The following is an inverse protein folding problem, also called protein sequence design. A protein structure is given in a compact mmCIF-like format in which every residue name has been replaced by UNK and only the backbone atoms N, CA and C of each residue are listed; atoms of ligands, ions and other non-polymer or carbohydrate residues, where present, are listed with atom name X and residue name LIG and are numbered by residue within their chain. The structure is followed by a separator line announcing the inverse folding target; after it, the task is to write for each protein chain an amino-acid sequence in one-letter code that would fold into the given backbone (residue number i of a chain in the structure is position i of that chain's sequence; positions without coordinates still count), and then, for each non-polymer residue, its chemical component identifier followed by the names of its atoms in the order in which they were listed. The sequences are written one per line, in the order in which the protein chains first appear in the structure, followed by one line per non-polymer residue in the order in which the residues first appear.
data_IF_744297848562
#
_entry.id   IF_744297848562
#
_cell.length_a   1.000
_cell.length_b   1.000
_cell.length_c   1.000
_cell.angle_alpha   90.00
_cell.angle_beta   90.00
_cell.angle_gamma   90.00
#
_symmetry.space_group_name_H-M   'P 1'
#
loop_
_entity.id
_entity.type
_entity.pdbx_description
1 polymer ?
#
# COMPACT_ATOMS: atom_id res chain seq x y z
N UNK A 1 9.70 1.36 22.38
CA UNK A 1 8.67 0.51 22.90
C UNK A 1 7.19 1.81 23.41
N UNK A 2 6.39 0.67 22.73
CA UNK A 2 4.77 1.16 22.89
C UNK A 2 4.11 0.19 22.38
N UNK A 3 3.88 -1.07 22.58
CA UNK A 3 2.65 -1.63 22.91
C UNK A 3 2.11 -1.76 23.66
N UNK A 4 0.31 -1.43 23.53
CA UNK A 4 -0.64 -0.96 24.48
C UNK A 4 -2.03 -2.11 24.01
N UNK A 5 -1.58 -3.28 24.00
CA UNK A 5 -2.80 -4.18 24.02
C UNK A 5 -4.12 -3.74 25.10
N UNK A 6 -5.04 -3.00 24.35
CA UNK A 6 -5.84 -2.60 24.98
C UNK A 6 -6.97 -4.31 24.99
N UNK A 7 -7.26 -4.49 25.53
CA UNK A 7 -7.89 -5.84 25.84
C UNK A 7 -9.48 -5.25 25.61
N UNK A 8 -9.94 -6.11 24.68
CA UNK A 8 -11.08 -6.26 24.30
C UNK A 8 -11.84 -5.90 22.69
N UNK A 9 -11.05 -4.97 21.90
CA UNK A 9 -11.13 -4.57 20.71
C UNK A 9 -10.64 -5.51 19.00
N UNK A 10 -11.50 -6.49 19.02
CA UNK A 10 -11.13 -6.91 17.93
C UNK A 10 -9.80 -6.49 16.65
N UNK A 11 -9.20 -6.66 16.69
CA UNK A 11 -8.07 -7.11 15.40
C UNK A 11 -8.28 -7.47 14.17
N UNK A 12 -7.96 -6.94 13.20
CA UNK A 12 -7.49 -7.60 11.63
C UNK A 12 -6.61 -8.96 11.97
N UNK A 13 -7.07 -10.27 11.28
CA UNK A 13 -6.73 -11.65 11.57
C UNK A 13 -5.38 -11.40 10.50
N UNK A 14 -4.24 -12.14 11.15
CA UNK A 14 -2.85 -12.50 10.16
C UNK A 14 -3.23 -12.14 9.00
N UNK A 15 -2.15 -11.60 8.09
CA UNK A 15 -2.71 -11.84 6.56
C UNK A 15 -1.28 -11.22 5.81
N UNK A 16 -1.32 -11.83 4.52
CA UNK A 16 -0.70 -11.33 3.40
C UNK A 16 -1.00 -10.95 2.08
N UNK A 17 -0.51 -9.61 1.49
CA UNK A 17 -1.18 -9.67 0.11
C UNK A 17 -1.81 -8.77 -0.10
N UNK A 18 -2.35 -8.27 0.99
CA UNK A 18 -3.45 -7.39 1.72
C UNK A 18 -2.94 -5.65 1.11
N UNK A 19 -3.75 -5.08 1.24
CA UNK A 19 -3.43 -3.36 0.68
C UNK A 19 -3.52 -2.86 1.98
N UNK A 20 -2.96 -1.92 1.91
CA UNK A 20 -3.43 -0.13 3.21
C UNK A 20 -3.40 0.96 2.69
N UNK A 21 -4.28 1.95 2.54
CA UNK A 21 -4.19 3.39 2.67
C UNK A 21 -4.39 4.04 3.84
N UNK A 22 -4.19 5.41 3.64
CA UNK A 22 -4.44 6.23 4.84
C UNK A 22 -4.70 7.47 4.46
N UNK A 23 -5.76 8.16 5.26
CA UNK A 23 -5.58 9.24 5.28
C UNK A 23 -5.50 10.31 6.49
N UNK A 24 -6.36 11.38 7.02
CA UNK A 24 -5.48 12.10 8.13
C UNK A 24 -5.85 11.60 9.19
N UNK A 25 -7.05 10.54 9.52
CA UNK A 25 -7.65 10.27 10.59
C UNK A 25 -7.69 9.10 10.90
N UNK A 26 -7.61 7.94 9.55
CA UNK A 26 -7.58 6.84 9.88
C UNK A 26 -6.01 5.92 8.43
N UNK A 27 -6.31 4.43 8.97
CA UNK A 27 -5.83 3.86 8.14
C UNK A 27 -6.45 2.75 7.59
N UNK A 28 -6.87 2.44 6.72
CA UNK A 28 -7.68 1.50 5.97
C UNK A 28 -7.07 -0.03 5.62
N UNK A 29 -7.49 -1.35 6.26
CA UNK A 29 -6.60 -2.70 5.25
C UNK A 29 -7.83 -3.07 4.83
N UNK A 30 -7.81 -3.65 3.54
CA UNK A 30 -8.36 -4.26 2.59
C UNK A 30 -7.97 -5.82 1.85
N UNK A 31 -8.48 -6.69 1.98
CA UNK A 31 -7.98 -8.01 1.59
C UNK A 31 -6.54 -8.67 1.86
N UNK A 32 -6.11 -9.76 1.39
CA UNK A 32 -5.08 -10.37 1.88
C UNK A 32 -5.60 -11.61 2.11
N UNK A 33 -4.54 -12.46 2.17
CA UNK A 33 -4.60 -14.18 2.74
C UNK A 33 -3.62 -14.76 3.33
N UNK A 34 -4.80 -15.57 4.20
CA UNK A 34 -3.86 -16.56 5.90
C UNK A 34 -4.41 -18.23 4.96
N UNK A 35 -3.57 -18.35 4.78
CA UNK A 35 -3.89 -20.78 5.11
C UNK A 35 -4.41 -21.15 6.36
N UNK A 36 -3.60 -20.30 7.62
CA UNK A 36 -4.13 -21.02 8.75
C UNK A 36 -5.59 -20.63 9.27
N UNK A 37 -6.31 -21.83 9.12
CA UNK A 37 -8.06 -21.52 9.55
C UNK A 37 -8.05 -20.95 11.08
N UNK A 38 -7.23 -21.37 12.06
CA UNK A 38 -7.76 -20.51 13.09
C UNK A 38 -7.20 -19.10 13.22
N UNK A 39 -5.89 -18.92 12.77
CA UNK A 39 -5.50 -17.92 13.00
C UNK A 39 -5.81 -16.67 11.76
N UNK A 40 -6.96 -16.99 10.43
CA UNK A 40 -7.44 -16.57 9.43
C UNK A 40 -9.52 -16.21 10.16
N UNK A 41 -9.42 -16.77 11.67
CA UNK A 41 -10.62 -16.36 12.51
C UNK A 41 -11.62 -17.93 12.42
N UNK A 42 -10.97 -18.77 11.74
CA UNK A 42 -11.74 -20.13 12.17
C UNK A 42 -13.18 -20.21 10.75
N UNK A 43 -13.89 -20.67 12.06
CA UNK A 43 -15.73 -20.39 11.12
C UNK A 43 -16.52 -19.08 11.24
N UNK A 44 -15.38 -18.22 11.73
CA UNK A 44 -15.96 -16.48 11.26
C UNK A 44 -15.44 -16.21 10.32
N UNK A 45 -15.00 -16.48 9.39
CA UNK A 45 -14.00 -16.24 8.50
C UNK A 45 -14.80 -17.33 6.98
N UNK A 46 -15.70 -16.25 6.89
CA UNK A 46 -16.82 -16.91 5.62
C UNK A 46 -16.18 -16.96 3.84
N UNK A 47 -15.18 -16.27 3.86
CA UNK A 47 -14.33 -15.97 2.86
C UNK A 47 -12.98 -16.97 2.59
N UNK A 48 -12.93 -17.73 3.80
CA UNK A 48 -11.67 -18.28 3.72
C UNK A 48 -11.02 -18.93 2.78
N UNK A 49 -9.74 -19.32 2.11
CA UNK A 49 -8.83 -18.58 3.10
C UNK A 49 -8.61 -17.20 2.94
N UNK A 50 -9.35 -16.20 1.89
CA UNK A 50 -9.34 -14.85 1.82
C UNK A 50 -10.00 -14.10 2.69
N UNK A 51 -9.67 -12.39 2.70
CA UNK A 51 -10.35 -12.05 3.61
C UNK A 51 -10.95 -10.62 2.91
N UNK A 52 -12.38 -11.03 3.01
CA UNK A 52 -12.96 -9.82 1.93
C UNK A 52 -14.03 -8.86 3.23
N UNK A 53 -13.12 -8.37 3.79
CA UNK A 53 -13.24 -7.08 5.04
C UNK A 53 -12.77 -5.47 4.95
N UNK A 54 -13.67 -4.67 5.46
CA UNK A 54 -12.50 -3.27 5.41
C UNK A 54 -12.17 -3.30 6.69
N UNK A 55 -10.57 -3.03 6.94
CA UNK A 55 -10.78 -2.24 8.36
C UNK A 55 -10.12 -1.19 8.60
N UNK A 56 -10.58 -0.48 9.51
CA UNK A 56 -10.23 0.81 9.89
C UNK A 56 -9.27 0.79 11.25
N UNK A 57 -8.09 1.41 10.91
CA UNK A 57 -7.21 1.58 12.68
C UNK A 57 -7.23 3.14 12.88
N UNK A 58 -8.06 3.93 13.42
CA UNK A 58 -8.66 4.80 14.11
C UNK A 58 -6.98 5.89 14.67
N UNK A 59 -6.46 6.65 14.44
CA UNK A 59 -5.18 7.17 14.71
C UNK A 59 -5.59 8.13 15.93
N UNK A 60 -6.00 8.59 16.33
CA UNK A 60 -6.34 9.23 17.47
C UNK A 60 -6.77 8.20 18.58
N UNK A 61 -7.44 7.52 18.14
CA UNK A 61 -7.91 6.02 19.73
C UNK A 61 -6.94 5.14 19.46
N UNK A 62 -6.93 5.21 18.58
CA UNK A 62 -5.29 3.85 18.31
C UNK A 62 -6.36 2.28 18.30
N UNK A 63 -7.84 2.36 17.64
CA UNK A 63 -8.52 1.19 17.81
C UNK A 63 -8.86 0.62 16.79
N UNK A 64 -8.53 -0.25 15.83
CA UNK A 64 -9.38 -0.81 15.24
C UNK A 64 -10.72 -1.38 14.94
N UNK A 65 -11.44 -1.32 13.98
CA UNK A 65 -12.59 -1.20 13.51
C UNK A 65 -12.86 -1.76 12.64
N UNK A 66 -13.44 -3.19 12.24
CA UNK A 66 -14.31 -3.74 11.00
C UNK A 66 -15.23 -3.26 10.43
N UNK A 67 -15.42 -2.37 9.22
CA UNK A 67 -15.91 -1.59 8.87
C UNK A 67 -17.03 -2.78 8.11
N UNK A 68 -18.65 -2.44 8.35
CA UNK A 68 -19.51 -3.30 7.89
C UNK A 68 -19.85 -2.36 6.68
N UNK A 69 -19.51 -2.52 5.40
CA UNK A 69 -19.73 -2.13 3.83
C UNK A 69 -20.92 -3.42 3.37
N UNK A 70 -21.12 -2.30 2.51
CA UNK A 70 -22.77 -3.01 1.49
C UNK A 70 -22.14 -2.80 -0.09
N UNK A 71 -22.84 -3.41 -0.58
CA UNK A 71 -22.73 -3.31 -2.45
C UNK A 71 -21.56 -4.36 -2.97
N UNK A 72 -20.61 -4.27 -4.40
CA UNK A 72 -20.39 -4.99 -4.95
C UNK A 72 -18.66 -5.08 -4.22
N UNK A 73 -18.52 -5.37 -3.42
CA UNK A 73 -17.05 -5.80 -3.30
C UNK A 73 -16.28 -6.80 -3.65
N UNK A 74 -14.92 -6.62 -4.18
CA UNK A 74 -14.29 -7.87 -5.34
C UNK A 74 -13.91 -8.98 -4.18
N UNK A 75 -13.63 -10.32 -5.48
CA UNK A 75 -13.39 -10.99 -4.77
C UNK A 75 -11.90 -11.87 -5.09
N UNK A 76 -11.00 -11.01 -5.93
CA UNK A 76 -9.61 -11.27 -5.68
C UNK A 76 -8.61 -10.65 -5.06
N UNK A 77 -8.93 -10.78 -3.74
CA UNK A 77 -8.60 -10.13 -2.43
C UNK A 77 -7.02 -10.27 -2.17
N UNK A 78 -6.50 -11.46 -3.03
CA UNK A 78 -5.03 -11.35 -2.34
C UNK A 78 -4.58 -10.79 -3.80
N UNK A 79 -3.23 -10.20 -3.17
CA UNK A 79 -2.34 -9.56 -4.44
C UNK A 79 -3.12 -8.30 -5.07
N UNK A 80 -4.02 -7.81 -4.58
CA UNK A 80 -4.20 -6.74 -5.63
C UNK A 80 -3.76 -5.55 -5.05
N UNK A 81 -4.06 -4.19 -6.13
CA UNK A 81 -3.95 -3.06 -5.92
C UNK A 81 -4.48 -2.08 -5.49
N UNK A 82 -4.12 -0.96 -4.46
CA UNK A 82 -5.00 0.18 -3.89
C UNK A 82 -4.12 1.07 -3.43
N UNK A 83 -5.57 2.45 -4.05
CA UNK A 83 -5.14 3.86 -3.90
C UNK A 83 -6.20 4.19 -3.39
N UNK A 84 -6.10 5.76 -2.41
CA UNK A 84 -7.32 6.41 -1.90
C UNK A 84 -7.25 7.91 -2.66
N UNK A 85 -8.19 7.88 -3.11
CA UNK A 85 -8.61 8.91 -4.07
C UNK A 85 -9.87 10.03 -3.46
N UNK A 86 -9.10 11.31 -2.73
CA UNK A 86 -10.48 11.76 -1.75
C UNK A 86 -11.04 10.71 -0.28
N UNK A 87 -12.42 10.47 -0.77
CA UNK A 87 -13.07 9.30 0.47
C UNK A 87 -13.45 7.60 -0.51
N UNK A 88 -12.57 7.86 -1.41
CA UNK A 88 -12.93 6.54 -2.04
C UNK A 88 -11.20 5.37 -2.48
N UNK A 89 -11.06 4.40 -1.74
CA UNK A 89 -11.32 3.37 -2.13
C UNK A 89 -10.96 2.94 -3.18
N UNK A 90 -9.73 2.94 -4.36
CA UNK A 90 -9.88 2.33 -5.26
C UNK A 90 -8.79 0.60 -5.42
N UNK A 91 -9.76 -0.01 -5.84
CA UNK A 91 -8.97 -1.44 -5.82
C UNK A 91 -8.93 -1.75 -7.24
N UNK A 92 -7.90 -2.50 -7.37
CA UNK A 92 -7.69 -2.90 -9.16
C UNK A 92 -7.17 -4.59 -8.99
N UNK A 93 -7.04 -5.32 -9.84
CA UNK A 93 -6.63 -6.55 -10.25
C UNK A 93 -6.38 -7.51 -9.00
N UNK A 94 -5.54 -8.26 -8.67
CA UNK A 94 -5.44 -9.23 -7.56
C UNK A 94 -6.00 -10.66 -8.08
N UNK A 95 -6.08 -11.33 -7.03
CA UNK A 95 -5.96 -13.02 -7.76
C UNK A 95 -7.33 -13.82 -6.26
N UNK A 96 -7.97 -14.42 -6.47
CA UNK A 96 -8.98 -15.04 -6.13
C UNK A 96 -8.06 -16.59 -5.76
N UNK A 97 -8.82 -17.65 -5.09
CA UNK A 97 -8.27 -18.84 -5.26
C UNK A 97 -9.17 -19.85 -6.26
N UNK A 98 -8.14 -20.45 -7.06
CA UNK A 98 -7.09 -20.92 -6.99
C UNK A 98 -6.05 -19.60 -7.47
N UNK A 99 -4.76 -19.50 -7.15
CA UNK A 99 -4.05 -18.48 -7.13
C UNK A 99 -3.68 -18.56 -8.63
N UNK A 100 -3.77 -17.38 -9.55
CA UNK A 100 -3.48 -17.19 -10.96
C UNK A 100 -4.48 -17.63 -11.70
N UNK A 101 -5.40 -18.28 -11.50
CA UNK A 101 -6.21 -18.73 -11.69
C UNK A 101 -7.54 -18.12 -12.32
N UNK A 102 -8.00 -17.21 -11.15
CA UNK A 102 -8.64 -16.35 -11.02
C UNK A 102 -8.83 -14.53 -10.66
N UNK A 103 -8.46 -14.32 -11.68
CA UNK A 103 -7.90 -12.60 -11.56
C UNK A 103 -8.96 -11.86 -12.23
N UNK A 104 -8.72 -11.27 -11.04
CA UNK A 104 -9.79 -9.54 -11.44
C UNK A 104 -8.84 -8.67 -12.37
N UNK A 105 -9.65 -7.74 -13.12
CA UNK A 105 -9.23 -6.78 -14.10
C UNK A 105 -10.44 -5.50 -14.06
N UNK A 106 -11.21 -5.77 -13.18
CA UNK A 106 -12.17 -4.80 -12.74
C UNK A 106 -12.09 -3.44 -12.00
N UNK A 107 -12.05 -2.13 -11.78
CA UNK A 107 -11.95 -1.41 -10.72
C UNK A 107 -12.91 -1.30 -9.37
N UNK A 108 -12.87 -1.55 -8.72
CA UNK A 108 -13.82 -1.69 -7.25
C UNK A 108 -13.57 -0.16 -6.46
N UNK A 109 -14.90 0.44 -5.93
CA UNK A 109 -14.91 1.43 -5.61
C UNK A 109 -15.49 1.42 -4.24
N UNK A 110 -14.91 1.46 -3.42
CA UNK A 110 -15.36 1.94 -1.86
C UNK A 110 -15.12 3.21 -1.29
N UNK A 111 -16.74 4.22 -0.92
CA UNK A 111 -16.65 4.97 -0.63
C UNK A 111 -16.78 4.71 1.29
N UNK A 112 -15.37 5.62 1.81
CA UNK A 112 -15.50 5.04 3.03
C UNK A 112 -16.14 5.71 4.49
N UNK A 113 -17.00 6.53 3.56
CA UNK A 113 -17.47 7.55 4.73
C UNK A 113 -19.59 6.99 4.50
N UNK A 114 -19.30 6.68 3.22
CA UNK A 114 -21.05 5.90 3.04
C UNK A 114 -20.77 4.56 3.08
N UNK A 115 -19.85 3.53 2.95
CA UNK A 115 -19.23 2.46 3.73
C UNK A 115 -19.93 1.57 2.36
N UNK A 116 -19.96 1.56 1.48
CA UNK A 116 -20.52 1.29 -0.07
C UNK A 116 -19.53 0.84 -1.04
N UNK A 117 -19.73 -0.37 -1.54
CA UNK A 117 -18.81 -0.60 -2.64
C UNK A 117 -19.65 -0.59 -4.03
N UNK A 118 -19.06 -0.16 -5.19
CA UNK A 118 -19.46 -0.19 -6.28
C UNK A 118 -18.69 -0.57 -7.36
N UNK A 119 -18.97 -0.91 -8.53
CA UNK A 119 -17.79 -1.79 -9.62
C UNK A 119 -17.76 0.08 -10.70
N UNK A 120 -16.81 0.27 -11.14
CA UNK A 120 -16.91 1.15 -11.79
C UNK A 120 -16.58 1.12 -13.35
N UNK A 121 -17.67 1.49 -13.80
CA UNK A 121 -18.10 1.04 -15.27
C UNK A 121 -17.16 1.58 -16.44
N UNK A 122 -15.65 0.81 -16.55
CA UNK A 122 -15.20 1.78 -17.60
C UNK A 122 -15.26 0.73 -18.46
N UNK A 123 -14.93 2.02 -19.74
CA UNK A 123 -14.75 1.64 -21.05
C UNK A 123 -13.49 1.25 -21.68
N UNK A 124 -13.07 0.97 -22.94
CA UNK A 124 -11.46 1.25 -23.59
C UNK A 124 -10.74 -0.14 -23.95
N UNK A 125 -9.66 -0.29 -23.86
CA UNK A 125 -8.79 -1.16 -23.35
C UNK A 125 -8.04 -1.35 -22.19
N UNK A 126 -9.06 -2.12 -21.32
CA UNK A 126 -8.56 -2.59 -20.38
C UNK A 126 -7.43 -3.78 -20.08
N UNK A 127 -6.84 -3.14 -18.77
CA UNK A 127 -5.77 -4.69 -18.90
C UNK A 127 -6.34 -5.85 -18.40
N UNK A 128 -5.23 -6.65 -18.90
CA UNK A 128 -5.24 -8.47 -18.53
C UNK A 128 -5.89 -8.71 -17.52
N UNK A 129 -6.13 -9.51 -16.67
CA UNK A 129 -6.87 -10.27 -15.60
C UNK A 129 -5.39 -10.69 -15.32
N UNK A 130 -4.88 -10.00 -13.91
CA UNK A 130 -3.52 -9.95 -13.28
C UNK A 130 -3.16 -9.75 -12.21
N UNK A 131 -2.63 -10.01 -11.38
CA UNK A 131 -2.47 -9.76 -10.10
C UNK A 131 -0.68 -8.93 -9.81
N UNK A 132 -0.24 -8.67 -8.87
CA UNK A 132 1.16 -8.21 -8.42
C UNK A 132 1.62 -6.49 -9.18
N UNK A 133 0.79 -6.09 -9.79
CA UNK A 133 0.63 -4.74 -10.26
C UNK A 133 1.31 -3.70 -9.31
N UNK A 134 1.93 -2.90 -9.74
CA UNK A 134 1.45 -1.22 -8.76
C UNK A 134 0.90 -0.34 -9.88
N UNK A 135 0.02 0.55 -8.44
CA UNK A 135 -0.57 1.59 -9.43
C UNK A 135 -0.36 2.96 -8.43
N UNK A 136 -1.28 3.94 -9.29
CA UNK A 136 -1.18 5.39 -9.11
C UNK A 136 -1.93 6.50 -9.42
N UNK A 137 -2.49 7.27 -8.85
CA UNK A 137 -3.06 8.70 -9.89
C UNK A 137 -2.49 9.31 -9.74
N UNK A 138 -2.12 10.26 -11.17
CA UNK A 138 -1.35 11.42 -11.46
C UNK A 138 -2.10 12.00 -12.10
N UNK A 139 -2.40 13.54 -11.68
CA UNK A 139 -3.07 14.23 -12.56
C UNK A 139 -4.70 14.01 -13.06
N UNK A 140 -5.43 13.28 -12.45
CA UNK A 140 -6.77 12.55 -12.71
C UNK A 140 -6.87 11.13 -13.48
N UNK A 141 -5.53 10.51 -13.67
CA UNK A 141 -5.58 9.29 -14.08
C UNK A 141 -4.71 7.90 -13.54
N UNK A 142 -5.70 7.32 -13.35
CA UNK A 142 -5.19 5.57 -12.68
C UNK A 142 -4.08 5.43 -13.59
N UNK A 143 -3.09 4.92 -13.34
CA UNK A 143 -2.25 4.23 -13.76
C UNK A 143 -1.61 2.80 -13.38
N UNK A 144 -2.32 1.63 -14.23
CA UNK A 144 -1.92 0.35 -13.66
C UNK A 144 -0.09 -0.11 -14.77
N UNK A 145 1.04 -0.45 -14.18
CA UNK A 145 2.15 -1.64 -14.55
C UNK A 145 2.11 -2.96 -14.17
N UNK A 146 2.67 -3.30 -14.65
CA UNK A 146 3.16 -4.67 -14.43
C UNK A 146 2.32 -5.89 -13.87
N UNK A 147 2.73 -7.11 -13.65
CA UNK A 147 2.27 -7.91 -12.81
C UNK A 147 2.16 -9.31 -13.29
N UNK A 148 1.07 -10.44 -13.00
CA UNK A 148 1.93 -12.02 -13.63
C UNK A 148 0.30 -12.34 -13.73
N UNK A 149 -0.31 -13.11 -14.45
CA UNK A 149 -0.90 -13.89 -14.43
C UNK A 149 -0.77 -15.38 -13.93
N UNK A 150 0.38 -15.45 -13.11
CA UNK A 150 1.21 -16.72 -12.55
C UNK A 150 2.38 -17.16 -13.23
N UNK A 151 1.61 -17.28 -14.66
CA UNK A 151 2.82 -18.30 -15.88
C UNK A 151 3.89 -16.68 -16.53
N UNK A 152 3.02 -15.61 -17.15
CA UNK A 152 3.79 -14.71 -18.03
C UNK A 152 3.64 -13.56 -16.77
N UNK A 153 5.01 -12.89 -16.92
CA UNK A 153 5.26 -11.10 -15.94
C UNK A 153 4.48 -10.46 -17.54
N UNK A 154 4.17 -8.91 -17.09
CA UNK A 154 3.49 -8.22 -18.27
C UNK A 154 4.86 -6.82 -17.63
N UNK A 155 4.87 -6.07 -19.01
CA UNK A 155 5.51 -4.80 -19.29
C UNK A 155 4.56 -3.40 -19.35
N UNK A 156 3.41 -4.01 -19.29
CA UNK A 156 2.04 -3.32 -19.79
C UNK A 156 1.51 -2.22 -19.50
N UNK A 157 1.28 -1.02 -19.21
CA UNK A 157 1.81 0.23 -19.14
C UNK A 157 -0.24 0.40 -19.56
N UNK A 158 -0.95 0.57 -18.62
CA UNK A 158 -2.20 1.00 -18.54
C UNK A 158 -2.80 2.51 -17.74
N UNK A 159 -3.30 3.39 -18.80
CA UNK A 159 -4.09 4.59 -17.69
C UNK A 159 -5.54 4.74 -18.11
N UNK A 160 -6.53 4.92 -16.68
CA UNK A 160 -7.77 4.95 -16.88
C UNK A 160 -7.76 6.67 -16.65
N UNK A 161 -8.99 7.41 -17.25
CA UNK A 161 -9.01 8.60 -17.11
C UNK A 161 -10.31 8.04 -15.98
N UNK A 162 -9.78 8.88 -14.90
CA UNK A 162 -11.25 9.01 -13.97
C UNK A 162 -12.43 9.65 -14.34
N UNK A 163 -12.15 10.45 -14.83
CA UNK A 163 -13.45 11.46 -15.28
C UNK A 163 -14.15 10.58 -16.51
N UNK A 164 -13.22 10.39 -17.38
CA UNK A 164 -14.28 9.88 -18.57
C UNK A 164 -14.63 8.19 -18.52
N UNK A 165 -14.01 7.49 -17.73
CA UNK A 165 -13.89 6.40 -17.41
C UNK A 165 -13.40 5.39 -18.53
N UNK A 166 -12.75 5.81 -19.13
CA UNK A 166 -11.55 4.96 -20.55
C UNK A 166 -10.55 4.81 -20.06
N UNK A 167 -10.30 3.33 -20.29
CA UNK A 167 -9.30 2.71 -20.07
C UNK A 167 -8.04 3.13 -21.89
N UNK A 168 -6.70 3.16 -21.65
CA UNK A 168 -6.13 3.09 -22.80
C UNK A 168 -4.50 2.67 -22.41
N UNK A 169 -4.42 1.54 -22.85
CA UNK A 169 -3.31 0.95 -22.77
C UNK A 169 -2.09 2.10 -23.74
N UNK A 170 -1.16 2.62 -22.92
CA UNK A 170 -0.04 3.39 -23.27
C UNK A 170 1.53 2.49 -23.77
N UNK A 171 1.39 2.55 -25.22
CA UNK A 171 2.52 2.04 -26.36
C UNK A 171 3.47 2.34 -26.09
N UNK A 172 4.70 2.32 -25.47
CA UNK A 172 5.86 3.54 -25.18
C UNK A 172 6.46 3.30 -26.99
N UNK A 173 6.72 4.80 -26.81
CA UNK A 173 8.17 4.54 -28.05
C UNK A 173 9.31 4.28 -28.18
N UNK A 174 9.68 3.76 -27.31
CA UNK A 174 10.99 3.02 -26.99
C UNK A 174 10.96 1.94 -27.98
N UNK A 175 11.99 1.36 -28.38
CA UNK A 175 12.33 0.50 -28.86
C UNK A 175 12.14 -0.98 -28.02
N UNK A 176 11.84 -2.39 -28.16
CA UNK A 176 11.54 -3.70 -27.16
C UNK A 176 12.76 -3.99 -26.34
N UNK A 177 13.55 -3.42 -26.69
CA UNK A 177 15.15 -3.81 -25.88
C UNK A 177 15.42 -2.81 -24.55
N UNK A 178 14.47 -1.30 -24.65
CA UNK A 178 14.61 -0.24 -23.93
C UNK A 178 13.48 -0.67 -22.99
N UNK A 179 12.66 -1.74 -23.05
CA UNK A 179 11.63 -1.72 -22.06
C UNK A 179 12.05 -2.18 -20.91
N UNK A 180 11.48 -1.75 -19.76
CA UNK A 180 11.67 -2.12 -18.26
C UNK A 180 11.64 -3.94 -18.56
N UNK A 181 12.15 -4.75 -17.38
CA UNK A 181 11.97 -6.40 -17.71
C UNK A 181 10.60 -6.72 -17.06
N UNK A 182 10.07 -7.60 -17.57
CA UNK A 182 8.95 -7.89 -17.10
C UNK A 182 9.20 -8.39 -15.71
N UNK A 183 7.42 -7.93 -14.77
CA UNK A 183 8.09 -7.82 -13.36
C UNK A 183 6.55 -8.15 -12.71
N UNK A 184 6.65 -8.22 -10.92
CA UNK A 184 5.05 -8.74 -10.56
C UNK A 184 5.88 -7.87 -8.91
N UNK A 185 5.16 -7.37 -8.01
CA UNK A 185 5.20 -7.44 -6.66
C UNK A 185 6.83 -6.16 -6.67
N UNK A 186 6.39 -5.35 -7.73
CA UNK A 186 7.36 -3.70 -7.69
C UNK A 186 6.32 -2.75 -7.35
N UNK A 187 7.09 -1.80 -6.82
CA UNK A 187 6.36 -0.49 -5.99
C UNK A 187 6.55 0.96 -7.25
N UNK A 188 5.64 1.61 -7.51
CA UNK A 188 5.82 2.68 -8.28
C UNK A 188 5.96 4.36 -7.11
N UNK A 189 6.09 5.39 -7.72
CA UNK A 189 6.52 6.38 -7.52
C UNK A 189 6.27 7.42 -8.37
N UNK A 190 6.65 8.67 -8.22
CA UNK A 190 6.11 9.30 -9.29
C UNK A 190 6.68 11.13 -8.98
N UNK A 191 7.42 11.95 -9.64
CA UNK A 191 7.01 13.33 -9.32
C UNK A 191 6.36 14.09 -10.31
N UNK A 192 5.34 13.62 -10.99
CA UNK A 192 4.01 14.19 -11.59
C UNK A 192 4.31 14.09 -13.27
N UNK A 193 5.73 14.10 -13.50
CA UNK A 193 6.06 14.02 -15.18
C UNK A 193 6.32 12.49 -15.48
N UNK A 194 7.15 11.63 -14.59
CA UNK A 194 7.53 10.56 -14.62
C UNK A 194 6.94 9.67 -14.07
N UNK A 195 6.73 8.21 -14.16
CA UNK A 195 6.56 7.50 -13.19
C UNK A 195 7.53 6.09 -12.68
N UNK A 196 7.87 6.01 -11.81
CA UNK A 196 9.35 5.40 -11.34
C UNK A 196 8.59 3.75 -11.02
N UNK A 197 9.81 2.99 -11.20
CA UNK A 197 9.28 1.43 -10.72
C UNK A 197 10.51 1.06 -10.20
N UNK A 198 10.01 0.57 -8.66
CA UNK A 198 11.16 0.06 -7.41
C UNK A 198 10.73 -1.41 -7.31
N UNK A 199 12.28 -2.09 -7.47
CA UNK A 199 12.25 -3.16 -7.36
C UNK A 199 11.65 -4.20 -8.04
N UNK A 200 10.50 -5.29 -7.74
CA UNK A 200 10.30 -6.32 -8.00
C UNK A 200 10.99 -7.24 -8.52
N UNK A 201 10.40 -8.06 -9.21
CA UNK A 201 11.10 -9.44 -10.27
C UNK A 201 10.13 -10.68 -10.71
N UNK A 202 10.63 -12.07 -10.57
CA UNK A 202 9.84 -12.46 -11.05
C UNK A 202 9.73 -13.61 -9.68
N UNK A 203 9.14 -14.80 -10.01
CA UNK A 203 9.07 -15.65 -8.81
C UNK A 203 10.66 -16.25 -8.32
N UNK A 204 11.52 -16.06 -9.24
CA UNK A 204 12.70 -16.66 -8.71
C UNK A 204 13.72 -15.72 -8.46
N UNK A 205 13.84 -14.19 -9.26
CA UNK A 205 14.67 -13.28 -8.88
C UNK A 205 14.28 -12.39 -8.47
N UNK A 206 15.16 -11.56 -7.65
CA UNK A 206 14.64 -9.75 -7.42
C UNK A 206 15.53 -9.18 -7.75
N UNK A 207 14.66 -8.39 -8.71
CA UNK A 207 15.82 -7.25 -9.12
C UNK A 207 16.37 -6.10 -8.62
N UNK A 208 17.67 -5.87 -9.04
CA UNK A 208 18.68 -4.77 -8.13
C UNK A 208 17.82 -2.99 -7.97
N UNK A 209 18.56 -2.82 -7.26
CA UNK A 209 17.87 -0.90 -7.07
C UNK A 209 19.22 -0.39 -7.22
N UNK A 210 20.27 -0.30 -7.96
CA UNK A 210 21.10 0.42 -8.53
C UNK A 210 20.94 1.16 -10.02
N UNK A 211 19.28 0.47 -10.66
CA UNK A 211 18.95 1.29 -11.92
C UNK A 211 17.52 1.79 -11.49
N UNK A 212 16.86 2.22 -11.61
CA UNK A 212 15.06 2.08 -11.76
C UNK A 212 14.97 2.67 -13.27
N UNK A 213 13.40 2.11 -13.65
CA UNK A 213 12.95 2.17 -14.96
C UNK A 213 12.09 3.36 -14.48
N UNK A 214 11.80 4.71 -15.42
CA UNK A 214 11.23 5.68 -15.37
C UNK A 214 10.46 6.07 -16.24
N UNK A 215 9.19 5.71 -16.26
CA UNK A 215 8.39 6.07 -17.80
C UNK A 215 7.85 7.78 -17.80
N UNK A 216 8.74 8.89 -18.37
CA UNK A 216 8.06 9.66 -19.05
C UNK A 216 6.98 9.95 -19.91
N UNK A 217 5.85 10.96 -19.06
CA UNK A 217 4.01 11.03 -19.72
C UNK A 217 4.27 12.34 -20.67
N UNK A 218 5.23 12.88 -21.37
CA UNK A 218 4.83 13.67 -21.86
C UNK A 218 5.83 13.12 -23.54
N UNK A 219 7.00 12.38 -23.28
CA UNK A 219 7.37 12.01 -24.18
C UNK A 219 6.87 10.64 -24.47
N UNK A 220 6.00 9.80 -23.29
CA UNK A 220 5.25 8.39 -23.99
C UNK A 220 6.37 7.48 -23.68
N UNK A 221 7.65 7.59 -23.18
CA UNK A 221 8.88 6.37 -22.84
C UNK A 221 9.10 6.31 -21.53
N UNK A 222 9.88 5.11 -21.62
CA UNK A 222 10.92 4.50 -21.01
C UNK A 222 11.83 5.19 -20.69
N UNK A 223 12.71 5.67 -19.87
CA UNK A 223 14.48 6.20 -19.40
C UNK A 223 14.91 5.17 -18.23
N UNK A 224 16.10 5.02 -18.81
CA UNK A 224 16.53 3.89 -17.65
C UNK A 224 17.98 4.68 -16.60
N UNK A 225 17.18 4.68 -15.20
CA UNK A 225 18.09 6.10 -14.88
C UNK A 225 19.09 5.49 -13.35
N UNK A 226 20.55 5.35 -13.52
CA UNK A 226 21.43 4.91 -12.43
C UNK A 226 20.87 5.86 -11.30
N UNK A 227 20.87 5.14 -10.69
CA UNK A 227 21.34 5.61 -8.72
C UNK A 227 22.15 5.67 -8.33
N UNK A 228 22.12 6.13 -7.42
CA UNK A 228 23.33 6.36 -6.10
C UNK A 228 23.84 6.32 -5.27
N UNK A 229 24.45 5.43 -4.91
CA UNK A 229 24.74 4.10 -3.68
C UNK A 229 24.76 4.87 -2.42
N UNK A 230 24.49 4.73 -1.16
CA UNK A 230 24.86 5.55 0.02
C UNK A 230 26.14 5.27 0.50
N UNK A 231 27.02 6.16 0.69
CA UNK A 231 28.14 6.58 0.84
C UNK A 231 28.64 5.20 1.40
N UNK A 232 28.69 4.84 2.47
CA UNK A 232 29.16 3.74 2.79
C UNK A 232 28.60 2.14 3.14
N UNK A 233 27.14 1.92 2.87
CA UNK A 233 26.82 0.72 2.35
C UNK A 233 26.49 0.21 1.37
N UNK A 234 26.00 1.33 0.44
CA UNK A 234 26.20 0.41 -1.07
C UNK A 234 24.15 0.93 -1.06
N UNK A 235 23.65 -0.37 -1.98
CA UNK A 235 22.57 0.06 -2.73
C UNK A 235 21.70 -0.75 -1.68
N UNK A 236 20.15 -0.45 -1.50
CA UNK A 236 18.89 -1.04 -1.03
C UNK A 236 19.55 -2.86 -1.69
N UNK A 237 18.97 -3.87 -0.96
CA UNK A 237 19.62 -5.15 -1.56
C UNK A 237 18.23 -5.50 -2.43
N UNK A 238 18.30 -5.93 -4.04
CA UNK A 238 17.87 -6.60 -4.68
C UNK A 238 16.39 -7.18 -3.55
N UNK A 239 14.70 -6.43 -4.08
CA UNK A 239 13.79 -7.16 -3.57
C UNK A 239 12.52 -6.84 -4.25
N UNK A 240 11.46 -8.41 -3.89
CA UNK A 240 10.22 -8.07 -4.29
C UNK A 240 9.68 -8.23 -3.09
N UNK A 241 7.67 -7.66 -3.15
CA UNK A 241 6.90 -7.49 -2.49
C UNK A 241 7.20 -6.86 -0.87
N UNK A 242 8.29 -5.72 -1.07
CA UNK A 242 8.43 -4.99 0.32
C UNK A 242 7.02 -3.77 0.21
N UNK A 243 7.20 -2.87 1.14
CA UNK A 243 6.14 -1.88 1.14
C UNK A 243 6.94 -0.31 0.43
N UNK A 244 6.51 0.32 0.00
CA UNK A 244 7.35 1.77 -0.66
C UNK A 244 5.90 2.59 0.20
N UNK A 245 6.33 4.07 0.42
CA UNK A 245 5.55 5.07 0.21
C UNK A 245 6.12 6.40 -0.10
N UNK A 246 5.49 7.50 -0.46
CA UNK A 246 6.59 8.61 -0.83
C UNK A 246 5.61 9.66 0.15
N UNK A 247 6.80 10.83 0.36
CA UNK A 247 6.49 12.09 0.70
C UNK A 247 7.13 13.18 0.10
N UNK A 248 6.53 13.77 -0.90
CA UNK A 248 7.20 14.86 -1.87
C UNK A 248 8.17 14.09 -2.51
N UNK A 249 9.55 14.54 -2.66
CA UNK A 249 10.28 13.93 -3.76
C UNK A 249 11.10 12.74 -3.10
N UNK A 250 10.62 12.32 -1.67
CA UNK A 250 11.74 11.47 -0.45
C UNK A 250 11.02 9.92 -1.43
N UNK A 251 11.08 8.83 -1.98
CA UNK A 251 10.32 7.53 -1.83
C UNK A 251 11.25 6.26 -1.04
N UNK A 252 10.14 5.88 0.00
CA UNK A 252 11.04 5.37 1.31
C UNK A 252 10.18 3.34 0.74
N UNK A 253 11.67 2.62 0.62
CA UNK A 253 10.60 1.32 0.96
C UNK A 253 11.16 0.54 2.08
N UNK A 254 10.78 -0.44 2.10
CA UNK A 254 10.33 -1.31 4.19
C UNK A 254 10.43 -2.77 3.73
N UNK A 255 11.55 -3.34 4.23
CA UNK A 255 11.07 -5.06 4.27
C UNK A 255 11.11 -5.67 3.34
N UNK A 256 10.83 -6.78 2.49
CA UNK A 256 10.40 -7.43 1.20
C UNK A 256 11.18 -8.99 1.33
N UNK A 257 11.29 -9.44 0.45
CA UNK A 257 12.27 -10.87 -0.15
C UNK A 257 12.90 -10.34 -0.83
N UNK A 258 14.35 -11.07 -1.07
CA UNK A 258 15.67 -11.14 -1.86
C UNK A 258 15.69 -11.99 -2.50
N UNK A 259 15.04 -13.51 -2.21
CA UNK A 259 15.09 -14.39 -2.49
C UNK A 259 15.98 -15.63 -1.77
N UNK A 260 16.70 -14.78 -0.89
CA UNK A 260 17.02 -15.91 0.26
C UNK A 260 16.99 -15.30 2.10
N UNK A 261 16.29 -14.20 1.99
CA UNK A 261 15.92 -13.82 3.68
C UNK A 261 14.73 -12.65 3.09
N UNK A 262 14.01 -12.80 4.37
CA UNK A 262 13.13 -11.60 4.41
C UNK A 262 13.75 -10.33 5.27
N UNK A 263 13.46 -9.17 4.59
CA UNK A 263 14.33 -8.02 4.85
C UNK A 263 13.91 -7.27 6.30
N UNK A 264 14.19 -6.28 6.53
CA UNK A 264 13.68 -5.68 7.26
C UNK A 264 14.11 -3.98 7.42
N UNK A 265 14.79 -3.44 6.58
CA UNK A 265 15.46 -2.33 6.51
C UNK A 265 14.60 -1.64 5.86
N UNK A 266 14.87 -0.14 6.14
CA UNK A 266 14.17 0.84 5.73
C UNK A 266 15.65 1.80 4.79
N UNK A 267 15.07 1.75 3.61
CA UNK A 267 15.79 3.16 2.54
C UNK A 267 14.83 3.75 2.14
N UNK A 268 15.58 5.08 1.78
CA UNK A 268 15.11 6.02 1.15
C UNK A 268 15.71 6.44 0.07
N UNK A 269 15.20 6.91 -1.07
CA UNK A 269 15.72 7.32 -2.60
C UNK A 269 15.17 9.44 -2.78
N UNK A 270 15.16 9.82 -3.22
CA UNK A 270 15.30 10.98 -3.08
C UNK A 270 14.91 11.11 -5.04
N UNK A 271 14.16 11.59 -5.58
CA UNK A 271 13.78 11.35 -6.97
C UNK A 271 14.27 12.24 -7.97
N UNK A 272 14.98 13.43 -7.02
CA UNK A 272 15.75 14.73 -8.03
C UNK A 272 17.01 13.95 -7.66
N UNK A 273 17.62 13.48 -6.96
CA UNK A 273 19.03 13.47 -7.05
C UNK A 273 19.79 11.75 -7.07
N UNK A 274 18.57 10.87 -7.07
CA UNK A 274 18.70 9.67 -7.05
C UNK A 274 19.31 8.78 -5.93
N UNK A 275 19.69 9.57 -5.24
CA UNK A 275 20.67 8.76 -4.02
C UNK A 275 20.03 8.11 -2.60
N UNK A 276 20.16 7.12 -2.81
CA UNK A 276 19.54 6.03 -1.75
C UNK A 276 20.71 6.57 -0.57
N UNK A 277 19.47 6.66 0.60
CA UNK A 277 20.41 6.84 2.18
C UNK A 277 19.31 5.19 2.64
N UNK A 278 20.16 4.98 3.72
CA UNK A 278 19.77 3.55 4.63
C UNK A 278 19.39 4.42 5.49
N UNK A 279 18.27 4.16 6.14
CA UNK A 279 17.13 4.86 7.44
C UNK A 279 18.17 3.74 8.76
N UNK A 280 18.44 4.97 9.97
CA UNK A 280 18.99 4.04 11.52
C UNK A 280 17.49 3.56 12.31
N UNK A 281 16.85 2.53 11.12
CA UNK A 281 15.57 2.11 11.93
C UNK A 281 14.95 0.64 10.99
N UNK A 282 14.63 -0.35 11.70
CA UNK A 282 14.19 -1.86 11.03
C UNK A 282 13.24 -1.67 11.74
N UNK A 283 12.14 -2.90 11.12
CA UNK A 283 10.81 -3.31 11.07
C UNK A 283 11.23 -4.19 12.54
N UNK A 284 10.32 -3.75 13.27
CA UNK A 284 10.62 -5.13 14.56
C UNK A 284 10.80 -6.49 14.46
N UNK A 285 9.90 -6.77 13.24
CA UNK A 285 9.52 -8.56 12.43
C UNK A 285 10.06 -7.96 10.59
N UNK A 286 10.86 -8.86 10.61
CA UNK A 286 10.81 -8.77 9.01
C UNK A 286 9.68 -9.30 8.50
N UNK A 287 9.36 -9.00 7.33
CA UNK A 287 7.90 -9.45 6.36
C UNK A 287 8.23 -9.08 5.07
N UNK A 288 7.62 -9.51 4.44
CA UNK A 288 7.32 -9.48 3.05
C UNK A 288 5.57 -9.71 2.60
N UNK A 289 5.21 -9.27 1.63
CA UNK A 289 3.95 -9.21 1.78
C UNK A 289 2.93 -8.61 2.21
N UNK A 290 3.80 -7.38 3.27
CA UNK A 290 3.04 -6.70 4.20
C UNK A 290 2.56 -5.50 3.16
N UNK A 291 1.73 -4.30 3.93
CA UNK A 291 1.48 -3.17 3.10
C UNK A 291 2.08 -2.24 4.13
N UNK A 292 1.87 -1.02 3.38
CA UNK A 292 2.05 0.38 4.17
C UNK A 292 1.52 1.16 3.69
N UNK A 293 1.46 2.75 4.33
CA UNK A 293 0.59 3.97 3.89
C UNK A 293 1.49 4.71 5.03
N UNK A 294 1.17 6.02 4.34
CA UNK A 294 1.76 7.60 5.06
C UNK A 294 0.86 8.49 5.02
N UNK A 295 0.65 9.12 6.28
CA UNK A 295 -0.05 10.37 6.81
C UNK A 295 0.45 11.09 6.07
N UNK A 296 -0.09 12.67 6.15
CA UNK A 296 -0.17 13.94 4.96
C UNK A 296 0.87 14.53 5.95
N UNK A 297 0.72 13.96 7.29
CA UNK A 297 2.11 14.33 8.23
C UNK A 297 3.45 13.32 8.16
N UNK A 298 3.27 12.74 7.56
CA UNK A 298 4.46 11.51 7.16
C UNK A 298 4.81 11.01 8.23
N UNK A 299 3.99 10.31 8.51
CA UNK A 299 3.56 8.82 9.67
C UNK A 299 3.82 7.86 8.83
N UNK A 300 4.21 7.21 8.68
CA UNK A 300 4.47 5.62 8.16
C UNK A 300 4.04 4.43 9.08
N UNK A 301 2.69 3.92 8.52
CA UNK A 301 2.21 3.15 9.35
C UNK A 301 2.53 1.40 8.10
N UNK A 302 2.81 0.21 8.61
CA UNK A 302 2.97 -1.25 8.17
C UNK A 302 2.51 -1.89 9.04
N UNK A 303 1.39 -2.64 7.63
CA UNK A 303 0.70 -3.75 8.69
C UNK A 303 0.93 -5.09 8.36
N UNK A 304 0.96 -6.20 8.83
CA UNK A 304 0.48 -8.07 8.54
C UNK A 304 1.86 -8.08 7.61
N UNK A 305 1.65 -9.49 6.94
CA UNK A 305 2.86 -9.57 5.88
C UNK A 305 3.20 -11.05 6.63
N UNK A 306 4.13 -11.95 5.72
CA UNK A 306 4.71 -13.44 6.03
C UNK A 306 6.20 -13.06 6.92
N UNK A 307 6.25 -13.53 7.99
CA UNK A 307 7.45 -13.48 8.92
C UNK A 307 8.20 -15.07 8.73
N UNK A 308 7.54 -15.81 8.54
CA UNK A 308 8.58 -17.06 8.70
C UNK A 308 7.81 -18.13 6.96
N UNK A 309 8.90 -18.01 6.23
CA UNK A 309 8.45 -18.71 5.13
C UNK A 309 8.58 -20.37 5.36
N UNK A 310 9.27 -21.23 5.79
CA UNK A 310 9.05 -22.42 6.49
C UNK A 310 7.77 -23.31 7.11
N UNK A 311 7.30 -22.08 8.29
CA UNK A 311 6.39 -21.89 9.03
C UNK A 311 5.07 -21.48 8.01
N UNK A 312 5.10 -20.77 7.21
CA UNK A 312 4.33 -20.28 6.74
C UNK A 312 3.55 -19.43 7.38
N UNK A 313 4.40 -18.60 8.13
CA UNK A 313 3.35 -17.82 9.60
C UNK A 313 3.15 -16.60 9.02
N UNK A 314 2.16 -15.42 9.30
CA UNK A 314 1.94 -14.58 8.99
C UNK A 314 1.58 -13.52 10.72
N UNK A 315 1.66 -12.26 10.38
CA UNK A 315 1.37 -11.37 11.44
C UNK A 315 0.01 -10.37 11.00
N UNK A 316 -0.61 -10.08 11.95
CA UNK A 316 -1.49 -9.10 12.46
C UNK A 316 -1.17 -7.83 12.37
N UNK A 317 0.23 -7.37 13.45
CA UNK A 317 0.91 -6.35 14.06
C UNK A 317 0.91 -5.11 12.83
N UNK A 318 0.56 -4.05 13.64
CA UNK A 318 0.90 -3.12 13.24
C UNK A 318 1.90 -1.93 14.17
N UNK A 319 3.15 -1.30 12.84
CA UNK A 319 4.06 -0.42 13.60
C UNK A 319 3.77 0.80 12.82
N UNK A 320 4.46 1.62 13.48
CA UNK A 320 4.73 3.35 13.04
C UNK A 320 6.33 4.12 13.27
N UNK A 321 6.18 4.71 12.39
CA UNK A 321 7.41 5.33 11.95
C UNK A 321 7.52 7.07 11.45
N UNK A 322 8.15 8.11 12.26
CA UNK A 322 7.98 9.15 11.49
C UNK A 322 8.98 9.45 10.55
N UNK A 323 8.66 9.40 9.48
CA UNK A 323 9.39 9.37 8.39
C UNK A 323 10.21 11.41 7.86
N UNK A 324 8.87 11.74 8.03
CA UNK A 324 9.20 13.68 8.17
C UNK A 324 9.30 13.62 9.76
N UNK A 325 9.96 14.86 9.76
CA UNK A 325 10.10 15.82 11.43
C UNK A 325 8.41 15.97 11.50
N UNK A 326 7.39 15.69 12.71
CA UNK A 326 6.09 15.91 12.86
C UNK A 326 6.01 17.35 13.44
N UNK A 327 4.96 17.96 12.79
CA UNK A 327 4.48 19.57 13.14
C UNK A 327 4.59 19.11 14.78
N UNK A 328 4.62 20.76 15.00
CA UNK A 328 4.29 20.87 16.62
C UNK A 328 3.07 20.57 17.10
N UNK A 329 2.08 21.09 15.89
CA UNK A 329 0.85 20.35 16.63
C UNK A 329 0.73 18.75 16.40
N UNK A 330 1.38 18.10 15.39
CA UNK A 330 1.04 16.44 15.82
C UNK A 330 1.34 16.15 16.78
N UNK A 331 2.77 16.83 17.37
CA UNK A 331 3.25 16.41 18.69
C UNK A 331 2.23 16.40 19.87
N UNK A 332 1.88 18.07 19.67
CA UNK A 332 1.18 17.85 21.07
C UNK A 332 -0.42 17.36 20.89
N UNK A 333 -1.03 16.90 19.52
CA UNK A 333 -2.26 16.08 19.53
C UNK A 333 -2.14 14.48 20.22
N UNK A 334 -0.95 13.99 19.64
CA UNK A 334 -0.18 12.94 19.94
C UNK A 334 -0.24 13.08 21.58
N UNK A 335 0.58 13.96 22.29
CA UNK A 335 -0.04 14.33 24.00
C UNK A 335 -0.42 14.17 24.52
N UNK A 336 -1.60 15.08 23.74
CA UNK A 336 -2.89 15.40 24.73
C UNK A 336 -3.88 13.95 24.69
N UNK A 337 -4.02 13.01 23.05
CA UNK A 337 -5.06 12.03 23.15
C UNK A 337 -4.21 11.00 24.26
N UNK A 338 -2.96 11.27 24.16
CA UNK A 338 -2.12 10.05 25.30
C UNK A 338 -2.59 10.40 26.50
N UNK A 339 -2.84 11.66 27.13
CA UNK A 339 -2.97 11.61 28.21
C UNK A 339 -4.75 12.25 28.97
N UNK A 340 -5.05 12.43 27.67
CA UNK A 340 -6.60 13.05 28.08
C UNK A 340 -7.68 11.49 26.51
N UNK A 341 -7.03 10.15 27.04
CA UNK A 341 -7.67 9.27 26.29
C UNK A 341 -9.51 9.44 25.75
N UNK A 342 -10.20 9.81 27.25
CA UNK A 342 -11.39 10.05 27.12
C UNK A 342 -12.14 11.38 26.34
N UNK A 343 -11.15 12.05 25.73
CA UNK A 343 -11.69 12.76 24.79
C UNK A 343 -12.66 12.49 23.73
N UNK A 344 -11.92 11.09 23.26
CA UNK A 344 -12.97 10.48 22.16
C UNK A 344 -14.38 10.06 22.57
N UNK A 345 -14.72 10.35 23.87
CA UNK A 345 -16.47 9.97 24.36
C UNK A 345 -16.96 11.02 24.49
N UNK A 346 -15.86 11.82 24.49
CA UNK A 346 -17.07 13.47 25.13
C UNK A 346 -17.95 13.94 23.71
N UNK A 347 -19.08 14.42 24.01
CA UNK A 347 -19.81 14.76 22.69
C UNK A 347 -19.20 16.13 22.06
N UNK A 348 -19.42 16.88 20.76
CA UNK A 348 -18.48 17.31 20.12
C UNK A 348 -19.06 19.35 20.67
N UNK A 349 -19.89 19.20 21.15
CA UNK A 349 -20.02 21.02 22.26
C UNK A 349 -19.34 20.87 23.18
N UNK A 350 -19.10 20.21 23.85
CA UNK A 350 -17.95 19.62 25.14
C UNK A 350 -16.58 19.47 24.48
N UNK A 351 -16.13 19.19 23.33
CA UNK A 351 -14.74 19.62 23.37
C UNK A 351 -14.55 20.87 22.55
N UNK A 352 -15.71 21.50 21.65
CA UNK A 352 -15.12 22.96 21.46
C UNK A 352 -15.47 23.66 22.48
N UNK A 353 -15.96 23.66 23.65
CA UNK A 353 -16.17 24.51 24.57
C UNK A 353 -14.38 24.05 25.41
N UNK A 354 -13.98 22.87 25.25
CA UNK A 354 -12.40 22.97 26.17
C UNK A 354 -11.57 23.84 24.60
N UNK A 355 -12.22 24.09 23.49
CA UNK A 355 -10.94 24.61 22.75
C UNK A 355 -10.49 23.97 22.06
N UNK A 356 -11.10 22.77 21.38
CA UNK A 356 -10.81 22.08 20.39
C UNK A 356 -11.36 22.72 18.84
N UNK A 357 -10.54 23.10 18.31
CA UNK A 357 -11.09 23.12 16.44
C UNK A 357 -11.35 22.07 16.12
N UNK A 358 -12.34 22.64 15.02
CA UNK A 358 -13.30 22.05 14.20
C UNK A 358 -12.81 20.48 13.68
N UNK A 359 -11.68 21.05 12.96
CA UNK A 359 -10.70 19.78 11.95
C UNK A 359 -10.11 18.71 13.22
N UNK A 360 -9.41 19.19 14.76
CA UNK A 360 -9.22 18.23 15.50
C UNK A 360 -10.21 17.27 16.21
N UNK A 361 -11.36 18.08 16.05
CA UNK A 361 -12.73 17.02 16.39
C UNK A 361 -13.23 16.22 15.00
N UNK A 362 -12.98 16.29 14.25
CA UNK A 362 -13.39 15.57 12.96
C UNK A 362 -11.99 13.96 13.10
N UNK A 363 -10.58 14.87 13.47
CA UNK A 363 -9.74 13.89 13.71
C UNK A 363 -9.75 12.88 14.31
N UNK A 364 -11.14 13.02 15.59
CA UNK A 364 -11.27 12.54 16.83
C UNK A 364 -12.48 11.56 16.68
N UNK A 365 -13.29 12.11 15.85
CA UNK A 365 -14.45 11.13 15.66
C UNK A 365 -14.75 10.50 14.43
#
# INVERSE_FOLDING_TARGET
NCEVYIVGLRTPPARSGHRCVADNTNLYVFGGYNPDYDESGGSDNEDYPLFRELWRYHFATGCWQQIRTEGYMPTELASMSAVLHGNNLLVFGGTGIPFGENNGNDVHVCNVNYKRWSLLNCRGKKPNRIYGQAMVIINGFLYVFGGTTGYIYSTDLHRLDLTTREWSHLKPNNPPDDLPEERYRHEIAHDGQRIYILGGGTSWTSYPLDKVHAYNLETNSWEEINTKPHDKIGYPAPRRCHSCVQIRDDVFICGGYNGELILADLWKINLQTFQWSKLPAVMPEPAYFHCAAVTPAGCMYIHGGVVNIFENKRTGSLFKIWLAVPSLLELCWERLLKAFPHLSSLPTMQLINLGLTQELIERLK
#
